data_IF_796424343339
#
_entry.id   IF_796424343339
#
_cell.length_a   1.000
_cell.length_b   1.000
_cell.length_c   1.000
_cell.angle_alpha   90.00
_cell.angle_beta   90.00
_cell.angle_gamma   90.00
#
_symmetry.space_group_name_H-M   'P 1'
#
loop_
_entity.id
_entity.type
_entity.pdbx_description
1 polymer ?
#
# COMPACT_ATOMS: atom_id res chain seq x y z
N UNK A 1 -4.42 9.28 13.49
CA UNK A 1 -5.61 9.62 13.82
C UNK A 1 -5.26 11.32 14.28
N UNK A 2 -5.86 12.09 13.54
CA UNK A 2 -6.03 13.84 13.63
C UNK A 2 -6.48 13.94 15.11
N UNK A 3 -5.45 14.77 15.99
CA UNK A 3 -6.45 15.75 17.35
C UNK A 3 -8.00 15.73 17.26
N UNK A 4 -8.16 16.56 15.95
CA UNK A 4 -9.80 17.24 16.13
C UNK A 4 -10.65 15.82 15.42
N UNK A 5 -10.47 14.46 15.22
CA UNK A 5 -11.24 13.56 14.77
C UNK A 5 -11.14 12.74 16.15
N UNK A 6 -10.31 12.79 17.32
CA UNK A 6 -10.52 11.96 18.65
C UNK A 6 -11.09 13.20 19.30
N UNK A 7 -11.00 14.18 19.54
CA UNK A 7 -11.71 15.40 20.55
C UNK A 7 -13.16 14.86 20.26
N UNK A 8 -14.02 15.00 19.17
CA UNK A 8 -15.33 14.70 18.47
C UNK A 8 -15.93 13.39 18.66
N UNK A 9 -15.14 12.38 18.22
CA UNK A 9 -15.21 10.70 18.77
C UNK A 9 -15.10 10.90 20.33
N UNK A 10 -14.54 11.07 20.89
CA UNK A 10 -14.19 11.32 22.60
C UNK A 10 -15.65 11.75 23.23
N UNK A 11 -16.30 13.28 22.92
CA UNK A 11 -17.25 13.84 23.20
C UNK A 11 -18.27 13.12 22.84
N UNK A 12 -18.78 12.62 22.13
CA UNK A 12 -19.65 11.73 21.50
C UNK A 12 -19.99 10.22 22.48
N UNK A 13 -18.73 9.79 22.53
CA UNK A 13 -18.73 8.35 23.82
C UNK A 13 -18.72 8.36 25.18
N UNK A 14 -18.70 10.04 25.55
CA UNK A 14 -18.68 9.83 27.15
C UNK A 14 -16.98 9.35 27.53
N UNK A 15 -16.36 9.10 27.14
CA UNK A 15 -14.87 8.59 27.55
C UNK A 15 -13.96 9.76 27.76
N UNK A 16 -14.24 10.90 28.63
CA UNK A 16 -13.10 11.54 29.26
C UNK A 16 -13.02 10.73 30.65
N UNK A 17 -11.57 10.56 30.00
CA UNK A 17 -10.05 10.23 31.60
C UNK A 17 -9.47 8.74 31.70
N UNK A 18 -10.08 7.66 30.89
CA UNK A 18 -9.53 6.65 30.57
C UNK A 18 -8.31 6.78 29.33
N UNK A 19 -6.85 6.16 29.34
CA UNK A 19 -6.16 6.31 28.16
C UNK A 19 -6.88 5.30 27.01
N UNK A 20 -7.11 5.58 25.73
CA UNK A 20 -7.82 4.39 25.36
C UNK A 20 -7.31 3.37 24.87
N UNK A 21 -7.41 1.98 25.34
CA UNK A 21 -6.20 1.00 25.00
C UNK A 21 -5.76 0.94 23.21
N UNK A 22 -4.73 0.99 23.74
CA UNK A 22 -4.45 1.23 22.29
C UNK A 22 -4.75 -0.11 21.28
N UNK A 23 -5.43 0.30 19.83
CA UNK A 23 -5.64 -0.48 19.14
C UNK A 23 -5.19 -1.42 18.60
N UNK A 24 -4.20 -1.23 18.75
CA UNK A 24 -2.76 -2.75 18.56
C UNK A 24 -2.86 -3.23 19.40
N UNK A 25 -3.35 -3.35 20.79
CA UNK A 25 -3.69 -4.30 21.52
C UNK A 25 -4.43 -5.59 21.67
N UNK A 26 -5.42 -4.99 20.69
CA UNK A 26 -6.41 -6.06 21.07
C UNK A 26 -5.55 -7.12 19.83
N UNK A 27 -5.63 -8.68 20.16
CA UNK A 27 -5.37 -9.89 19.24
C UNK A 27 -6.47 -9.32 18.01
N UNK A 28 -5.63 -9.67 16.64
CA UNK A 28 -6.80 -9.50 15.54
C UNK A 28 -7.67 -10.83 15.70
N UNK A 29 -9.34 -9.86 15.18
CA UNK A 29 -10.24 -10.74 14.93
C UNK A 29 -9.85 -12.19 14.55
N UNK A 30 -10.66 -13.25 14.83
CA UNK A 30 -10.40 -13.87 13.93
C UNK A 30 -10.92 -13.83 12.30
N UNK A 31 -11.65 -13.51 11.84
CA UNK A 31 -11.64 -13.03 10.52
C UNK A 31 -10.66 -11.58 9.96
N UNK A 32 -10.07 -10.83 11.07
CA UNK A 32 -9.07 -10.13 10.24
C UNK A 32 -7.97 -10.98 10.06
N UNK A 33 -7.22 -12.28 10.81
CA UNK A 33 -6.78 -12.87 10.87
C UNK A 33 -6.60 -13.54 9.42
N UNK A 34 -7.77 -14.01 9.18
CA UNK A 34 -8.27 -14.79 7.98
C UNK A 34 -8.02 -14.04 6.88
N UNK A 35 -8.78 -13.05 6.20
CA UNK A 35 -8.16 -12.05 5.61
C UNK A 35 -7.01 -11.78 5.32
N UNK A 36 -5.97 -11.37 6.35
CA UNK A 36 -4.66 -11.26 5.82
C UNK A 36 -3.99 -12.72 5.14
N UNK A 37 -4.41 -14.05 5.91
CA UNK A 37 -3.94 -15.00 5.48
C UNK A 37 -4.20 -15.22 3.96
N UNK A 38 -6.05 -14.69 3.54
CA UNK A 38 -5.80 -14.89 2.11
C UNK A 38 -5.11 -13.87 0.98
N UNK A 39 -4.84 -12.72 1.80
CA UNK A 39 -3.97 -11.42 1.28
C UNK A 39 -2.77 -11.71 1.04
N UNK A 40 -2.05 -12.46 1.78
CA UNK A 40 -0.44 -13.32 1.89
C UNK A 40 -0.65 -14.43 0.73
N UNK A 41 -1.48 -15.18 0.85
CA UNK A 41 -1.58 -15.99 -0.60
C UNK A 41 -1.50 -15.34 -1.80
N UNK A 42 -2.59 -14.47 -1.94
CA UNK A 42 -3.03 -13.86 -3.23
C UNK A 42 -1.62 -13.15 -3.63
N UNK A 43 -0.67 -12.76 -2.62
CA UNK A 43 0.85 -11.76 -3.08
C UNK A 43 1.70 -12.61 -3.49
N UNK A 44 1.69 -13.95 -2.42
CA UNK A 44 2.72 -14.69 -3.11
C UNK A 44 2.47 -15.57 -4.29
N UNK A 45 1.33 -15.62 -4.77
CA UNK A 45 0.58 -16.28 -6.04
C UNK A 45 1.01 -14.98 -6.94
N UNK A 46 0.75 -13.96 -6.98
CA UNK A 46 1.42 -12.81 -7.95
C UNK A 46 2.95 -12.46 -7.85
N UNK A 47 3.99 -12.68 -7.20
CA UNK A 47 5.14 -12.63 -6.88
C UNK A 47 5.97 -14.00 -7.53
N UNK A 48 5.33 -15.04 -7.17
CA UNK A 48 5.53 -16.27 -7.92
C UNK A 48 5.48 -16.38 -9.60
N UNK A 49 3.73 -15.37 -10.02
CA UNK A 49 3.74 -14.96 -11.37
C UNK A 49 4.87 -14.31 -12.14
N UNK A 50 5.30 -12.71 -11.34
CA UNK A 50 5.78 -12.00 -11.88
C UNK A 50 7.34 -12.77 -12.14
N UNK A 51 8.09 -13.74 -11.32
CA UNK A 51 9.40 -14.38 -11.36
C UNK A 51 9.17 -14.85 -13.03
N UNK A 52 7.79 -15.86 -13.24
CA UNK A 52 7.85 -16.28 -14.56
C UNK A 52 7.69 -16.04 -15.54
N UNK A 53 6.75 -14.65 -15.43
CA UNK A 53 6.30 -13.55 -16.89
C UNK A 53 7.44 -12.98 -17.68
N UNK A 54 6.96 -12.83 -18.56
CA UNK A 54 8.21 -12.24 -19.34
C UNK A 54 8.31 -10.93 -18.60
N UNK A 55 8.69 -9.89 -18.51
CA UNK A 55 8.13 -8.24 -18.73
C UNK A 55 7.65 -7.90 -19.98
N UNK A 56 6.44 -6.82 -19.97
CA UNK A 56 6.05 -6.71 -21.00
C UNK A 56 6.81 -5.71 -22.08
N UNK A 57 6.92 -5.61 -23.32
CA UNK A 57 8.01 -4.66 -23.58
C UNK A 57 7.51 -3.13 -23.90
N UNK A 58 7.99 -3.04 -22.67
CA UNK A 58 7.73 -1.46 -22.57
C UNK A 58 8.66 -0.50 -23.22
N UNK A 59 8.11 0.05 -24.33
CA UNK A 59 8.42 1.50 -25.06
C UNK A 59 8.52 2.43 -24.19
N UNK A 60 10.16 3.03 -23.82
CA UNK A 60 10.24 3.87 -23.12
C UNK A 60 9.26 5.37 -23.50
N UNK A 61 9.44 5.45 -24.29
CA UNK A 61 8.89 6.67 -24.97
C UNK A 61 7.52 6.91 -24.45
N UNK A 62 7.10 5.82 -24.59
CA UNK A 62 5.11 6.03 -23.72
C UNK A 62 5.00 6.66 -22.34
N UNK A 63 6.24 6.79 -21.67
CA UNK A 63 6.48 7.04 -20.13
C UNK A 63 7.24 8.40 -20.21
N UNK A 64 7.44 9.40 -21.11
CA UNK A 64 8.32 10.24 -20.81
C UNK A 64 9.42 10.37 -21.05
N UNK A 65 10.08 9.36 -21.68
CA UNK A 65 11.40 9.11 -21.75
C UNK A 65 12.00 9.77 -23.64
N UNK A 66 12.38 10.89 -23.91
CA UNK A 66 13.42 10.83 -25.52
C UNK A 66 14.15 10.33 -25.49
N UNK A 67 14.88 9.69 -26.93
CA UNK A 67 15.91 8.94 -27.34
C UNK A 67 16.30 10.21 -28.48
N UNK A 68 17.48 11.15 -27.86
CA UNK A 68 18.40 11.81 -29.15
C UNK A 68 18.91 11.31 -29.81
N UNK A 69 19.22 11.83 -30.83
CA UNK A 69 19.33 10.84 -32.64
C UNK A 69 20.75 10.60 -32.61
N UNK A 70 21.67 10.48 -31.61
CA UNK A 70 23.02 9.92 -31.89
C UNK A 70 23.35 9.27 -30.35
N UNK A 71 22.07 9.05 -29.37
CA UNK A 71 22.43 8.53 -28.21
C UNK A 71 21.33 7.10 -28.10
N UNK A 72 22.23 6.10 -27.51
CA UNK A 72 21.94 4.79 -27.01
C UNK A 72 20.75 4.47 -25.69
N UNK A 73 20.91 5.45 -25.39
CA UNK A 73 19.90 5.61 -24.04
C UNK A 73 19.24 6.97 -24.13
N UNK A 74 18.24 6.49 -23.17
CA UNK A 74 16.99 7.19 -22.57
C UNK A 74 17.30 8.02 -21.74
N UNK A 75 16.36 9.22 -21.92
CA UNK A 75 16.42 10.17 -20.79
C UNK A 75 14.86 10.67 -20.44
N UNK A 76 14.48 10.90 -19.16
CA UNK A 76 13.23 11.59 -18.32
C UNK A 76 13.34 12.92 -19.22
N UNK A 77 11.81 12.90 -19.85
CA UNK A 77 11.93 14.48 -19.72
C UNK A 77 10.94 15.24 -18.71
N UNK A 78 11.74 16.17 -18.76
CA UNK A 78 11.54 17.55 -17.30
C UNK A 78 10.40 18.11 -17.55
#
# INVERSE_FOLDING_TARGET
MSIPRLTVWAARVGKSGKAMPWLASLPPTAEAFYENVKRAHIQACIWKHALNADPPDLNPRDYCWRKTRCQTHFYPLQ
#
